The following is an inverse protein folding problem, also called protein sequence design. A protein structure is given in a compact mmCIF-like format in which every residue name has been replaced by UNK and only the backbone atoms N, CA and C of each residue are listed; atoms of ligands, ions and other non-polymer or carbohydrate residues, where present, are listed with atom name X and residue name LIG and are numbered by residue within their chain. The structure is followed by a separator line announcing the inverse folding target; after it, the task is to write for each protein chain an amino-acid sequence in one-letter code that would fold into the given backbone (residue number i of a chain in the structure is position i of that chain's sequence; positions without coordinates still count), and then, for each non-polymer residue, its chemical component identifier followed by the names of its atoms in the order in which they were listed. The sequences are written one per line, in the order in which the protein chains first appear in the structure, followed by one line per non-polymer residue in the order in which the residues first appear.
data_IF_328736185856
#
_entry.id   IF_328736185856
#
_cell.length_a   1.000
_cell.length_b   1.000
_cell.length_c   1.000
_cell.angle_alpha   90.00
_cell.angle_beta   90.00
_cell.angle_gamma   90.00
#
_symmetry.space_group_name_H-M   'P 1'
#
loop_
_entity.id
_entity.type
_entity.pdbx_description
1 polymer ?
#
# COMPACT_ATOMS: atom_id res chain seq x y z
N UNK A 1 -8.95 -8.26 27.49
CA UNK A 1 -8.70 -8.09 25.91
C UNK A 1 -9.18 -6.13 25.81
N UNK A 2 -9.39 -6.16 26.97
CA UNK A 2 -9.68 -4.25 26.64
C UNK A 2 -8.61 -3.34 26.77
N UNK A 3 -7.42 -4.24 27.04
CA UNK A 3 -6.03 -3.43 26.76
C UNK A 3 -5.09 -3.60 25.72
N UNK A 4 -5.96 -4.45 24.42
CA UNK A 4 -5.05 -4.60 23.09
C UNK A 4 -5.58 -3.29 22.29
N UNK A 5 -7.20 -2.72 22.37
CA UNK A 5 -7.99 -1.99 22.15
C UNK A 5 -7.67 -0.58 22.29
N UNK A 6 -7.39 -0.30 23.68
CA UNK A 6 -6.82 0.81 24.29
C UNK A 6 -5.36 1.07 23.47
N UNK A 7 -4.52 0.07 23.70
CA UNK A 7 -3.09 -0.28 22.94
C UNK A 7 -3.05 0.29 21.64
N UNK A 8 -4.20 -0.24 20.87
CA UNK A 8 -4.29 0.19 18.89
C UNK A 8 -4.61 1.36 18.66
N UNK A 9 -5.62 1.64 20.20
CA UNK A 9 -6.38 3.34 19.48
C UNK A 9 -4.63 4.39 19.80
N UNK A 10 -4.44 3.83 20.87
CA UNK A 10 -3.34 4.93 21.26
C UNK A 10 -2.28 5.17 20.47
N UNK A 11 -1.39 3.71 19.80
CA UNK A 11 -0.54 3.69 19.16
C UNK A 11 -1.08 4.80 17.38
N UNK A 12 -2.08 3.85 16.97
CA UNK A 12 -2.82 4.84 15.81
C UNK A 12 -3.10 6.48 15.89
N UNK A 13 -3.51 6.74 17.31
CA UNK A 13 -3.62 7.88 17.57
C UNK A 13 -2.50 9.33 17.59
N UNK A 14 -1.12 8.49 17.99
CA UNK A 14 -0.03 8.80 17.93
C UNK A 14 0.64 9.11 16.72
N UNK A 15 0.39 7.70 16.20
CA UNK A 15 1.06 7.83 14.70
C UNK A 15 0.48 8.77 13.54
N UNK A 16 -0.82 9.30 14.08
CA UNK A 16 -1.51 10.34 12.67
C UNK A 16 -0.81 11.63 13.82
N UNK A 17 -1.10 11.33 15.17
CA UNK A 17 -0.23 13.16 15.74
C UNK A 17 1.13 13.26 15.38
N UNK A 18 1.85 12.50 15.37
CA UNK A 18 3.64 12.96 15.08
C UNK A 18 3.84 13.78 13.88
N UNK A 19 3.35 13.15 12.91
CA UNK A 19 3.55 13.88 11.71
C UNK A 19 3.07 15.00 12.16
N UNK A 20 2.26 15.68 12.52
CA UNK A 20 1.93 16.86 12.95
C UNK A 20 2.72 17.72 13.84
N UNK A 21 2.91 17.27 14.78
CA UNK A 21 3.72 17.78 15.92
C UNK A 21 5.65 18.12 15.17
N UNK A 22 6.12 17.11 14.74
CA UNK A 22 7.00 17.71 13.86
C UNK A 22 7.03 18.48 12.57
N UNK A 23 7.60 19.44 12.95
CA UNK A 23 7.39 20.45 11.65
C UNK A 23 8.59 20.02 10.37
N UNK A 24 9.49 19.36 10.75
CA UNK A 24 10.52 18.43 9.94
C UNK A 24 9.70 17.10 9.21
N UNK A 25 8.81 16.28 9.72
CA UNK A 25 8.16 15.79 9.02
C UNK A 25 6.73 16.07 7.72
N UNK A 26 6.38 17.36 8.55
CA UNK A 26 5.53 18.29 7.15
C UNK A 26 6.63 18.52 5.98
N UNK A 27 7.37 19.16 6.57
CA UNK A 27 8.42 19.77 5.51
C UNK A 27 8.71 18.51 4.58
N UNK A 28 9.05 17.32 4.95
CA UNK A 28 9.33 16.00 4.54
C UNK A 28 7.65 15.37 4.26
N UNK A 29 6.75 16.01 4.19
CA UNK A 29 5.70 15.43 3.51
C UNK A 29 5.37 16.32 2.14
N UNK A 30 5.05 17.63 2.99
CA UNK A 30 5.04 18.68 1.59
C UNK A 30 6.60 18.52 0.26
N UNK A 31 7.69 18.24 1.03
CA UNK A 31 8.90 18.36 0.46
C UNK A 31 9.00 16.72 0.30
N UNK A 32 8.93 15.39 0.54
CA UNK A 32 8.88 14.47 0.45
C UNK A 32 8.99 13.80 -1.21
N UNK A 33 9.71 13.48 -1.94
CA UNK A 33 9.77 12.93 -2.95
C UNK A 33 8.26 11.92 -2.79
N UNK A 34 7.21 12.33 -3.55
CA UNK A 34 6.28 11.42 -3.76
C UNK A 34 6.62 9.89 -3.39
N UNK A 35 6.43 9.64 -2.45
CA UNK A 35 6.96 8.24 -1.79
C UNK A 35 6.49 7.11 -2.71
N UNK A 36 7.51 7.25 -3.54
CA UNK A 36 7.30 6.02 -4.63
C UNK A 36 6.92 4.65 -4.48
N UNK A 37 5.40 4.86 -4.48
CA UNK A 37 4.80 2.96 -4.16
C UNK A 37 5.74 2.04 -4.03
N UNK A 38 6.37 2.42 -5.59
CA UNK A 38 7.55 1.76 -6.37
C UNK A 38 8.39 1.01 -5.39
N UNK A 39 9.35 2.28 -4.91
CA UNK A 39 9.93 1.81 -3.38
C UNK A 39 9.68 1.06 -2.45
N UNK A 40 8.94 1.37 -1.83
CA UNK A 40 8.45 0.98 -0.93
C UNK A 40 7.74 -0.87 -1.18
N UNK A 41 6.82 -0.91 -2.53
CA UNK A 41 6.86 -2.18 -3.01
C UNK A 41 7.80 -3.10 -3.09
N UNK A 42 9.02 -2.33 -3.54
CA UNK A 42 10.26 -3.14 -4.28
C UNK A 42 11.14 -3.63 -2.85
N UNK A 43 11.20 -2.92 -1.80
CA UNK A 43 11.30 -3.50 -0.50
C UNK A 43 10.56 -4.51 -0.21
N UNK A 44 9.38 -4.77 -0.35
CA UNK A 44 8.61 -5.83 -0.02
C UNK A 44 8.58 -6.86 -0.65
N UNK A 45 8.94 -6.23 -2.02
CA UNK A 45 9.11 -7.94 -3.05
C UNK A 45 10.45 -8.23 -2.78
N UNK A 46 11.02 -7.48 -2.41
CA UNK A 46 12.75 -8.10 -1.71
C UNK A 46 12.27 -9.13 -0.68
N UNK A 47 11.94 -8.84 0.72
CA UNK A 47 11.31 -9.77 1.51
C UNK A 47 10.39 -10.96 0.91
N UNK A 48 10.03 -11.10 -0.37
CA UNK A 48 9.15 -12.02 -1.03
C UNK A 48 10.25 -12.83 -1.17
N UNK A 49 10.94 -12.20 -1.94
CA UNK A 49 12.93 -12.59 -2.27
C UNK A 49 13.13 -14.14 -1.32
N UNK A 50 13.68 -13.30 0.06
CA UNK A 50 13.63 -13.96 0.79
C UNK A 50 12.66 -15.01 1.42
N UNK A 51 11.64 -15.37 1.71
CA UNK A 51 10.36 -16.34 1.71
C UNK A 51 10.58 -17.42 0.76
N UNK A 52 11.27 -16.89 -0.66
CA UNK A 52 11.49 -18.43 -1.73
C UNK A 52 12.39 -18.78 -1.30
N UNK A 53 13.68 -18.37 -0.40
CA UNK A 53 14.46 -19.54 0.46
C UNK A 53 14.20 -19.94 1.26
N UNK A 54 12.87 -19.68 2.05
CA UNK A 54 12.29 -20.68 2.90
C UNK A 54 11.72 -21.70 1.99
N UNK A 55 11.06 -21.41 1.27
CA UNK A 55 10.45 -22.95 0.24
C UNK A 55 11.11 -23.73 -0.29
N UNK A 56 12.73 -23.62 -0.39
CA UNK A 56 13.46 -23.99 -0.70
C UNK A 56 13.99 -24.98 0.30
N UNK A 57 14.20 -24.66 1.42
CA UNK A 57 14.18 -25.21 2.56
C UNK A 57 13.15 -26.64 3.23
N UNK A 58 11.71 -25.90 2.98
CA UNK A 58 10.30 -26.97 2.96
C UNK A 58 9.24 -26.90 1.99
N UNK A 59 9.13 -27.29 1.31
CA UNK A 59 8.24 -27.30 0.03
C UNK A 59 6.79 -27.34 0.11
N UNK A 60 6.53 -27.46 0.67
CA UNK A 60 4.86 -28.25 1.26
C UNK A 60 4.37 -26.67 1.47
N UNK A 61 4.62 -25.85 2.36
CA UNK A 61 4.82 -24.30 2.70
C UNK A 61 4.54 -23.48 1.36
N UNK A 62 5.13 -24.12 -0.13
CA UNK A 62 5.03 -23.03 -0.99
C UNK A 62 3.96 -23.58 -1.47
N UNK A 63 3.52 -24.80 -1.43
CA UNK A 63 2.75 -25.54 -2.40
C UNK A 63 0.91 -25.09 -1.54
N UNK A 64 0.98 -25.63 -0.06
CA UNK A 64 -0.12 -25.08 0.13
C UNK A 64 -0.56 -23.45 0.49
N UNK A 65 0.54 -22.73 0.33
CA UNK A 65 0.21 -21.25 0.45
C UNK A 65 0.02 -21.04 -1.20
N UNK A 66 0.31 -21.64 -2.11
CA UNK A 66 -0.09 -20.73 -3.47
C UNK A 66 -1.43 -20.80 -3.88
N UNK A 67 -1.84 -22.04 -3.17
CA UNK A 67 -3.73 -22.08 -3.85
C UNK A 67 -4.76 -21.26 -2.63
N UNK A 68 -3.75 -20.87 -1.29
CA UNK A 68 -4.56 -20.16 -0.33
C UNK A 68 -4.41 -18.52 -0.87
N UNK A 69 -3.34 -18.00 -1.69
CA UNK A 69 -2.90 -16.86 -2.24
C UNK A 69 -3.73 -16.53 -3.10
N UNK A 70 -3.44 -17.65 -4.11
CA UNK A 70 -4.29 -17.65 -5.51
C UNK A 70 -6.21 -17.26 -5.17
N UNK A 71 -6.52 -18.21 -4.20
CA UNK A 71 -7.77 -17.88 -3.90
C UNK A 71 -8.43 -16.32 -2.92
N UNK A 72 -7.23 -16.27 -2.22
CA UNK A 72 -7.48 -14.59 -1.61
C UNK A 72 -7.12 -13.43 -2.83
N UNK A 73 -6.25 -14.24 -3.58
CA UNK A 73 -5.59 -12.89 -4.66
C UNK A 73 -7.20 -12.56 -5.74
N UNK A 74 -7.75 -13.54 -6.32
CA UNK A 74 -9.08 -13.38 -7.03
C UNK A 74 -10.25 -12.29 -6.21
N UNK A 75 -10.18 -12.51 -5.21
CA UNK A 75 -10.75 -11.85 -4.44
C UNK A 75 -10.54 -10.12 -3.95
N UNK A 76 -9.26 -9.68 -4.00
CA UNK A 76 -8.29 -9.09 -3.58
C UNK A 76 -8.32 -7.88 -5.31
N UNK A 77 -8.14 -8.70 -6.22
CA UNK A 77 -8.55 -8.37 -7.31
C UNK A 77 -9.78 -7.99 -7.59
N UNK A 78 -10.84 -7.78 -7.52
CA UNK A 78 -11.88 -7.60 -7.73
C UNK A 78 -12.79 -6.91 -6.35
N UNK A 79 -11.68 -6.50 -5.12
CA UNK A 79 -11.80 -5.48 -3.95
C UNK A 79 -11.10 -4.27 -4.98
N UNK A 80 -9.91 -4.31 -6.05
CA UNK A 80 -9.42 -3.44 -6.38
C UNK A 80 -10.22 -3.08 -7.43
N UNK A 81 -10.82 -3.58 -8.74
CA UNK A 81 -11.56 -3.51 -9.75
C UNK A 81 -12.65 -2.16 -8.92
N UNK A 82 -13.36 -2.29 -7.87
CA UNK A 82 -14.72 -1.91 -7.09
C UNK A 82 -14.05 -0.53 -6.63
N UNK A 83 -12.82 -0.38 -6.02
CA UNK A 83 -12.08 0.86 -5.05
C UNK A 83 -11.98 1.50 -6.52
N UNK A 84 -10.94 1.01 -7.74
CA UNK A 84 -11.18 2.10 -8.97
C UNK A 84 -12.28 2.58 -8.95
N UNK A 85 -13.35 1.31 -9.61
CA UNK A 85 -14.60 2.11 -10.45
C UNK A 85 -15.34 3.35 -9.75
N UNK A 86 -15.05 2.97 -7.84
CA UNK A 86 -15.46 4.15 -7.43
C UNK A 86 -14.87 5.73 -7.17
N UNK A 87 -13.34 5.36 -7.00
CA UNK A 87 -12.56 6.22 -7.28
C UNK A 87 -12.70 7.28 -8.40
N UNK A 88 -12.90 6.71 -9.89
CA UNK A 88 -13.41 6.97 -10.66
C UNK A 88 -14.64 8.22 -11.08
N UNK A 89 -15.16 7.29 -10.76
CA UNK A 89 -16.83 8.12 -10.04
C UNK A 89 -16.65 9.43 -9.58
N UNK A 90 -15.91 9.42 -8.25
CA UNK A 90 -15.83 10.48 -7.70
C UNK A 90 -14.81 11.41 -8.78
N UNK A 91 -13.75 11.12 -9.38
CA UNK A 91 -12.97 11.99 -10.01
C UNK A 91 -13.41 12.18 -11.59
N UNK A 92 -13.99 11.45 -11.91
CA UNK A 92 -14.77 11.73 -13.61
C UNK A 92 -15.28 12.88 -13.77
N UNK A 93 -15.84 13.30 -12.75
CA UNK A 93 -17.03 14.96 -12.73
C UNK A 93 -16.31 15.94 -12.56
N UNK A 94 -14.77 15.65 -11.83
CA UNK A 94 -14.08 17.12 -12.39
C UNK A 94 -12.94 16.97 -12.95
N UNK A 95 -12.85 17.44 -14.32
CA UNK A 95 -11.81 17.72 -14.79
C UNK A 95 -11.16 19.02 -14.03
N UNK A 96 -9.87 18.84 -13.29
CA UNK A 96 -8.94 19.80 -13.66
C UNK A 96 -7.20 18.55 -13.76
N UNK A 97 -6.93 18.91 -15.34
CA UNK A 97 -5.72 18.44 -15.49
C UNK A 97 -5.26 17.08 -14.66
N UNK A 98 -5.46 16.44 -15.06
CA UNK A 98 -4.98 14.73 -14.80
C UNK A 98 -3.53 14.97 -14.88
N UNK A 99 -2.52 14.87 -13.95
CA UNK A 99 -1.33 14.96 -13.89
C UNK A 99 -1.16 13.26 -13.76
N UNK A 100 -1.48 12.65 -14.49
CA UNK A 100 -1.09 11.16 -14.43
C UNK A 100 0.69 11.22 -14.98
N UNK A 101 1.45 10.63 -13.78
CA UNK A 101 2.91 10.86 -13.84
C UNK A 101 3.57 10.14 -15.05
N UNK A 102 2.78 9.46 -15.79
CA UNK A 102 3.19 8.72 -17.46
C UNK A 102 2.75 9.28 -18.34
N UNK A 103 3.93 10.00 -18.80
CA UNK A 103 3.49 11.01 -20.40
C UNK A 103 3.44 11.99 -20.18
N UNK A 104 3.97 13.13 -20.81
CA UNK A 104 3.97 14.51 -21.15
C UNK A 104 2.85 14.38 -22.12
N UNK A 105 1.79 15.19 -22.75
CA UNK A 105 1.13 15.51 -23.91
C UNK A 105 2.09 16.54 -24.68
N UNK A 106 2.42 15.92 -25.47
CA UNK A 106 3.32 16.95 -26.49
C UNK A 106 2.04 17.77 -27.29
N UNK A 107 2.32 19.18 -27.16
CA UNK A 107 1.44 19.36 -28.54
C UNK A 107 2.39 20.57 -28.98
#
# INVERSE_FOLDING_TARGET
MWFLIKGSFWFSLVLITLPVLDSGSREALEGAPQLEVGQSMAAAVEALADIKQICERKPDICETGSETFAALGVRAREGARIAYQFLDSKFADGEPDLVTGSLPVTN
#
